data_IF_978080882801
#
_entry.id   IF_978080882801
#
_cell.length_a   1.000
_cell.length_b   1.000
_cell.length_c   1.000
_cell.angle_alpha   90.00
_cell.angle_beta   90.00
_cell.angle_gamma   90.00
#
_symmetry.space_group_name_H-M   'P 1'
#
loop_
_entity.id
_entity.type
_entity.pdbx_description
1 polymer ?
#
# COMPACT_ATOMS: atom_id res chain seq x y z
N UNK A 1 20.51 -19.74 5.43
CA UNK A 1 20.30 -18.89 4.96
C UNK A 1 19.19 -17.82 5.85
N UNK A 2 19.54 -17.43 6.61
CA UNK A 2 18.13 -16.60 7.83
C UNK A 2 18.43 -15.08 7.21
N UNK A 3 16.88 -14.64 7.41
CA UNK A 3 17.01 -13.38 6.12
C UNK A 3 17.04 -12.16 7.46
N UNK A 4 18.34 -11.52 6.91
CA UNK A 4 18.64 -10.13 7.29
C UNK A 4 17.54 -9.63 7.73
N UNK A 5 17.43 -8.72 9.02
CA UNK A 5 16.63 -7.67 9.51
C UNK A 5 16.08 -6.77 8.29
N UNK A 6 14.79 -6.83 8.62
CA UNK A 6 13.67 -6.72 7.38
C UNK A 6 14.54 -5.12 6.60
N UNK A 7 14.32 -5.22 5.68
CA UNK A 7 14.73 -4.06 4.60
C UNK A 7 13.73 -3.26 4.15
N UNK A 8 12.46 -3.22 5.27
CA UNK A 8 11.43 -2.87 4.70
C UNK A 8 11.20 -1.58 5.35
N UNK A 9 10.59 -0.40 4.48
CA UNK A 9 10.60 0.92 4.62
C UNK A 9 8.87 1.22 4.29
N UNK A 10 8.32 1.81 5.41
CA UNK A 10 6.79 1.76 5.84
C UNK A 10 6.25 3.58 5.07
N UNK A 11 5.73 3.25 3.89
CA UNK A 11 5.75 4.06 2.74
C UNK A 11 4.45 4.92 2.93
N UNK A 12 3.33 4.00 3.78
CA UNK A 12 1.52 4.05 3.35
C UNK A 12 0.87 3.43 4.30
N UNK A 13 -0.19 3.50 4.52
CA UNK A 13 -1.44 3.10 5.40
C UNK A 13 -2.54 2.64 4.92
N UNK A 14 -3.41 1.50 4.96
CA UNK A 14 -4.86 1.32 4.44
C UNK A 14 -5.46 2.34 5.85
N UNK A 15 -6.15 3.06 5.41
CA UNK A 15 -6.82 4.31 6.17
C UNK A 15 -8.40 3.86 6.03
N UNK A 16 -8.79 3.47 5.39
CA UNK A 16 -10.25 2.98 5.08
C UNK A 16 -10.66 2.49 3.47
N UNK A 17 -11.86 2.42 3.10
CA UNK A 17 -11.99 1.79 2.17
C UNK A 17 -13.07 3.28 1.23
N UNK A 18 -12.86 3.01 -0.43
CA UNK A 18 -13.77 3.60 -1.16
C UNK A 18 -14.97 2.89 -1.76
N UNK A 19 -16.32 3.09 -1.16
CA UNK A 19 -17.31 2.31 -2.43
C UNK A 19 -17.02 0.68 -1.71
N UNK A 20 -18.21 -0.03 -2.77
CA UNK A 20 -18.30 -1.40 -2.43
C UNK A 20 -17.74 -2.18 -3.16
N UNK A 21 -16.33 -1.70 -4.25
CA UNK A 21 -15.65 -2.98 -4.70
C UNK A 21 -14.48 -3.21 -4.71
N UNK A 22 -14.03 -3.00 -3.13
CA UNK A 22 -12.57 -3.71 -2.66
C UNK A 22 -12.18 -2.30 -2.52
N UNK A 23 -11.99 -1.17 -3.46
CA UNK A 23 -11.06 -0.05 -3.45
C UNK A 23 -10.68 0.15 -1.95
N UNK A 24 -9.43 0.67 -1.59
CA UNK A 24 -8.10 0.69 -0.28
C UNK A 24 -8.20 2.48 -0.79
N UNK A 25 -8.36 2.93 0.31
CA UNK A 25 -7.69 4.05 1.02
C UNK A 25 -6.19 4.60 1.68
N UNK A 26 -5.18 5.05 0.63
CA UNK A 26 -3.76 4.22 1.23
C UNK A 26 -3.45 6.17 1.80
N UNK A 27 -3.05 6.22 2.68
CA UNK A 27 -2.54 7.26 3.34
C UNK A 27 -1.08 7.12 3.09
N UNK A 28 -0.34 8.09 2.40
CA UNK A 28 0.79 8.38 2.38
C UNK A 28 2.09 8.41 3.26
N UNK A 29 3.14 7.97 3.82
CA UNK A 29 3.78 7.95 4.80
C UNK A 29 5.06 8.26 4.42
N UNK A 30 5.28 8.71 3.39
CA UNK A 30 6.64 9.40 2.56
C UNK A 30 6.66 10.42 2.00
N UNK A 31 7.98 11.06 1.93
CA UNK A 31 8.45 12.28 1.13
C UNK A 31 7.84 12.42 -0.24
N UNK A 32 7.80 11.25 -0.96
CA UNK A 32 7.61 10.92 -2.68
C UNK A 32 6.35 10.29 -2.98
N UNK A 33 5.26 10.41 -2.34
CA UNK A 33 3.64 10.10 -1.91
C UNK A 33 3.72 9.85 -3.77
N UNK A 34 4.33 10.17 -4.37
CA UNK A 34 3.94 10.02 -6.16
C UNK A 34 4.00 8.80 -6.39
N UNK A 35 4.92 8.38 -5.79
CA UNK A 35 5.61 6.72 -6.17
C UNK A 35 4.75 5.99 -6.05
N UNK A 36 3.34 6.08 -5.65
CA UNK A 36 2.51 5.09 -5.59
C UNK A 36 1.64 5.09 -7.07
N UNK A 37 1.65 6.04 -7.81
CA UNK A 37 1.36 6.22 -9.26
C UNK A 37 2.02 5.19 -9.98
N UNK A 38 3.50 5.03 -9.70
CA UNK A 38 4.12 4.07 -10.57
C UNK A 38 3.75 2.51 -10.09
N UNK A 39 3.40 2.10 -9.01
CA UNK A 39 3.57 0.83 -8.17
C UNK A 39 2.74 -0.24 -9.54
N UNK A 40 3.67 -0.76 -9.36
CA UNK A 40 2.76 -2.57 -10.14
C UNK A 40 1.91 -3.33 -9.39
N UNK A 41 3.03 -3.49 -8.18
CA UNK A 41 2.47 -4.21 -7.22
C UNK A 41 2.44 -3.80 -5.66
N UNK A 42 1.79 -4.56 -5.09
CA UNK A 42 2.10 -3.84 -3.49
C UNK A 42 2.00 -4.75 -2.55
N UNK A 43 2.72 -4.75 -1.44
CA UNK A 43 2.64 -5.63 -0.33
C UNK A 43 2.05 -4.75 1.17
N UNK A 44 1.10 -5.28 1.67
CA UNK A 44 0.80 -4.94 2.57
C UNK A 44 0.97 -5.66 4.20
N UNK A 45 1.41 -5.31 5.01
CA UNK A 45 1.70 -5.95 6.50
C UNK A 45 1.01 -5.62 7.39
N UNK A 46 0.99 -6.53 8.03
CA UNK A 46 0.27 -5.91 9.65
C UNK A 46 0.96 -4.97 10.24
N UNK A 47 0.59 -4.31 11.93
CA UNK A 47 1.65 -3.94 12.57
C UNK A 47 2.72 -4.09 13.14
N UNK A 48 2.16 -5.58 13.18
CA UNK A 48 3.32 -6.40 13.53
C UNK A 48 3.82 -6.83 12.73
N UNK A 49 4.01 -6.57 11.47
CA UNK A 49 5.12 -6.65 10.50
C UNK A 49 5.15 -7.94 9.73
N UNK A 50 3.83 -8.84 9.70
CA UNK A 50 3.57 -9.89 9.11
C UNK A 50 3.02 -9.22 7.56
N UNK A 51 3.53 -10.09 6.80
CA UNK A 51 2.91 -9.46 4.91
C UNK A 51 1.21 -10.53 5.59
N UNK A 52 0.95 -9.48 4.98
CA UNK A 52 -0.90 -10.20 4.68
C UNK A 52 -1.35 -9.55 3.31
N UNK A 53 -0.71 -9.20 2.26
CA UNK A 53 -1.23 -9.41 1.32
C UNK A 53 0.26 -8.79 0.24
N UNK A 54 -0.02 -9.31 -1.00
CA UNK A 54 0.99 -9.30 -1.95
C UNK A 54 0.14 -9.27 -3.19
N UNK A 55 -0.27 -8.27 -3.86
CA UNK A 55 -1.22 -8.58 -5.25
C UNK A 55 -0.64 -7.35 -5.93
N UNK A 56 -0.89 -7.37 -7.69
CA UNK A 56 -0.54 -6.84 -8.50
C UNK A 56 -1.70 -5.50 -7.91
N UNK A 57 -1.25 -4.61 -8.76
CA UNK A 57 -1.79 -3.01 -8.55
C UNK A 57 -2.75 -2.91 -9.68
N UNK A 58 -3.78 -2.60 -9.94
CA UNK A 58 -4.78 -2.34 -10.80
C UNK A 58 -5.20 -1.04 -11.55
N UNK A 59 -5.20 -0.59 -10.52
CA UNK A 59 -5.22 1.34 -10.34
C UNK A 59 -4.92 1.91 -9.08
N UNK A 60 -3.90 3.17 -9.50
CA UNK A 60 -3.90 4.23 -8.50
C UNK A 60 -4.77 5.54 -8.98
N UNK A 61 -5.11 6.26 -7.82
CA UNK A 61 -5.75 7.69 -8.19
C UNK A 61 -5.37 8.69 -6.71
N UNK A 62 -4.91 9.46 -7.24
CA UNK A 62 -5.38 10.83 -5.86
C UNK A 62 -6.60 10.67 -5.31
N UNK A 63 -6.76 10.98 -4.04
CA UNK A 63 -7.89 11.12 -3.51
C UNK A 63 -8.57 12.82 -3.36
N UNK A 64 -9.50 12.77 -2.52
CA UNK A 64 -9.93 14.51 -2.98
C UNK A 64 -8.92 14.84 -1.58
N UNK A 65 -8.37 16.24 -2.15
CA UNK A 65 -7.52 16.85 -1.59
C UNK A 65 -5.78 16.84 -1.50
N UNK A 66 -6.04 15.52 -2.03
CA UNK A 66 -4.66 14.74 -1.85
C UNK A 66 -4.18 14.42 -0.65
N UNK A 67 -5.05 13.77 0.46
CA UNK A 67 -4.78 13.29 1.64
C UNK A 67 -4.57 11.66 1.27
N UNK A 68 -4.77 10.96 0.64
CA UNK A 68 -4.67 9.53 0.54
C UNK A 68 -5.03 9.08 -0.79
N UNK A 69 -4.47 7.91 -1.23
CA UNK A 69 -4.51 7.48 -2.97
C UNK A 69 -5.64 6.14 -2.62
N UNK A 70 -6.68 6.63 -3.52
CA UNK A 70 -7.83 5.42 -4.40
C UNK A 70 -6.43 4.61 -4.73
N UNK A 71 -6.91 3.23 -3.93
CA UNK A 71 -6.06 2.08 -5.08
C UNK A 71 -7.15 0.55 -5.38
N UNK A 72 -6.82 -0.43 -6.28
CA UNK A 72 -7.60 -1.40 -6.49
C UNK A 72 -6.38 -2.09 -6.36
N UNK A 73 -6.43 -3.40 -5.76
CA UNK A 73 -5.66 -4.32 -5.83
C UNK A 73 -6.19 -5.84 -6.72
N UNK A 74 -5.47 -6.54 -7.21
CA UNK A 74 -6.14 -7.53 -7.84
C UNK A 74 -6.39 -8.35 -6.86
N UNK A 75 -7.29 -9.22 -7.04
CA UNK A 75 -8.28 -10.00 -6.15
C UNK A 75 -8.84 -9.74 -4.54
N UNK A 76 -8.69 -8.04 -4.23
CA UNK A 76 -9.13 -7.34 -3.30
C UNK A 76 -10.73 -7.36 -3.86
N UNK A 77 -11.56 -7.85 -3.38
CA UNK A 77 -13.13 -6.99 -3.82
C UNK A 77 -14.15 -7.24 -2.56
N UNK A 78 -14.71 -6.29 -3.41
CA UNK A 78 -16.37 -6.11 -2.28
C UNK A 78 -15.82 -4.83 -0.40
N UNK A 79 -16.53 -5.09 -0.16
CA UNK A 79 -16.36 -4.10 1.56
C UNK A 79 -15.34 -4.95 2.20
N UNK A 80 -16.38 -6.56 2.43
CA UNK A 80 -15.58 -7.22 3.52
C UNK A 80 -14.15 -7.30 3.50
N UNK A 81 -13.63 -7.84 2.77
CA UNK A 81 -12.31 -7.98 2.25
C UNK A 81 -11.26 -6.69 2.64
N UNK A 82 -11.78 -5.74 1.49
CA UNK A 82 -11.06 -4.66 1.72
C UNK A 82 -10.71 -4.12 3.13
N UNK A 83 -12.14 -3.80 4.02
CA UNK A 83 -12.02 -3.82 5.48
C UNK A 83 -11.25 -4.55 6.25
N UNK A 84 -10.71 -5.53 5.84
CA UNK A 84 -10.32 -6.38 6.86
C UNK A 84 -8.71 -6.05 6.72
N UNK A 85 -8.11 -5.31 5.56
CA UNK A 85 -7.21 -4.64 5.15
C UNK A 85 -6.65 -3.33 5.82
N UNK A 86 -7.55 -2.18 6.18
CA UNK A 86 -7.54 -1.03 7.05
C UNK A 86 -6.62 -1.26 8.21
N UNK A 87 -5.37 -0.68 8.44
CA UNK A 87 -4.58 -0.58 9.09
C UNK A 87 -3.43 -1.39 9.20
N UNK A 88 -3.63 -1.72 7.84
CA UNK A 88 -2.13 -2.55 7.16
C UNK A 88 -0.86 -1.27 6.57
N UNK A 89 0.45 -1.93 6.53
CA UNK A 89 1.14 -0.59 5.87
C UNK A 89 1.83 -1.50 4.92
N UNK A 90 1.66 -0.35 3.77
CA UNK A 90 2.65 -0.36 2.43
C UNK A 90 4.27 -0.59 3.14
N UNK A 91 4.27 -1.28 2.82
CA UNK A 91 6.31 -1.97 3.16
C UNK A 91 6.92 -1.73 1.47
N UNK A 92 8.13 -1.04 1.24
CA UNK A 92 8.73 -1.57 -0.23
C UNK A 92 10.11 -2.08 0.47
N UNK A 93 11.43 -2.45 -0.31
CA UNK A 93 12.41 -2.74 -0.05
C UNK A 93 13.12 -1.21 -0.13
N UNK A 94 14.22 -0.77 0.49
CA UNK A 94 15.29 -0.29 0.83
C UNK A 94 16.05 -0.26 -0.47
N UNK A 95 15.77 -1.06 -1.21
CA UNK A 95 16.23 -1.25 -2.70
C UNK A 95 15.41 -0.41 -4.08
N UNK A 96 14.27 -0.22 -3.41
CA UNK A 96 13.36 0.60 -4.52
C UNK A 96 13.29 1.85 -3.98
N UNK A 97 14.19 2.36 -3.03
CA UNK A 97 14.58 3.91 -3.13
C UNK A 97 15.05 4.00 -4.67
N UNK A 98 14.14 4.88 -5.01
CA UNK A 98 15.26 5.73 -6.56
C UNK A 98 16.01 6.89 -5.65
N UNK A 99 16.99 6.78 -6.20
CA UNK A 99 18.02 7.59 -5.72
C UNK A 99 17.46 9.16 -6.01
N UNK A 100 17.98 9.83 -4.81
CA UNK A 100 17.52 11.28 -5.38
C UNK A 100 18.70 11.56 -6.38
N UNK A 101 18.80 12.51 -7.22
CA UNK A 101 20.07 12.78 -8.32
C UNK A 101 20.49 13.79 -7.44
#
# INVERSE_FOLDING_TARGET
MVPLRSDLVVVGKVVGIHGFRGCLKVQPLTDYPERFLEMKEMRLYSPEGRLVLHRPVLSVRPGPAGRFFLVELEGVLGEVEARRLVGALVKVSRSERVPLG
#
